data_IF_895574411038
#
_entry.id   IF_895574411038
#
_cell.length_a   1.000
_cell.length_b   1.000
_cell.length_c   1.000
_cell.angle_alpha   90.00
_cell.angle_beta   90.00
_cell.angle_gamma   90.00
#
_symmetry.space_group_name_H-M   'P 1'
#
loop_
_entity.id
_entity.type
_entity.pdbx_description
1 polymer ?
#
# COMPACT_ATOMS: atom_id res chain seq x y z
N UNK A 1 -3.58 94.05 22.24
CA UNK A 1 -3.82 93.72 23.49
C UNK A 1 -4.57 92.28 22.95
N UNK A 2 -4.37 91.19 22.85
CA UNK A 2 -5.85 90.34 22.67
C UNK A 2 -4.75 88.39 23.27
N UNK A 3 -4.82 88.11 24.32
CA UNK A 3 -4.62 87.09 25.08
C UNK A 3 -4.92 86.10 24.42
N UNK A 4 -4.56 85.57 24.21
CA UNK A 4 -4.74 83.84 23.07
C UNK A 4 -4.64 82.47 24.18
N UNK A 5 -5.70 82.12 24.53
CA UNK A 5 -5.82 80.78 25.38
C UNK A 5 -5.35 79.13 24.94
N UNK A 6 -4.59 78.89 24.79
CA UNK A 6 -4.13 77.50 24.35
C UNK A 6 -4.99 76.69 25.55
N UNK A 7 -6.21 76.13 25.20
CA UNK A 7 -6.96 74.89 25.22
C UNK A 7 -5.82 73.73 25.15
N UNK A 8 -5.24 73.19 26.05
CA UNK A 8 -5.12 71.72 26.10
C UNK A 8 -5.58 70.52 25.86
N UNK A 9 -5.65 69.94 25.07
CA UNK A 9 -6.68 68.14 24.75
C UNK A 9 -5.74 67.75 25.53
N UNK A 10 -6.09 66.99 26.40
CA UNK A 10 -5.71 65.49 27.21
C UNK A 10 -5.92 64.08 26.14
N UNK A 11 -5.33 63.64 25.38
CA UNK A 11 -5.90 62.33 25.26
C UNK A 11 -5.46 61.32 25.66
N UNK A 12 -6.89 60.54 26.29
CA UNK A 12 -6.77 59.43 27.41
C UNK A 12 -6.38 57.88 25.93
N UNK A 13 -5.27 57.00 26.09
CA UNK A 13 -5.47 56.46 25.68
C UNK A 13 -5.66 55.62 26.65
N UNK A 14 -6.65 54.83 25.93
CA UNK A 14 -7.62 53.32 26.86
C UNK A 14 -6.67 52.62 25.85
N UNK A 15 -5.42 51.48 26.62
CA UNK A 15 -4.71 50.23 26.67
C UNK A 15 -6.20 49.29 26.92
N UNK A 16 -6.69 48.74 25.93
CA UNK A 16 -7.51 47.29 26.13
C UNK A 16 -6.75 46.34 26.37
N UNK A 17 -6.87 45.12 27.02
CA UNK A 17 -6.53 44.54 27.37
C UNK A 17 -6.10 43.02 25.85
N UNK A 18 -5.49 43.34 25.43
CA UNK A 18 -4.52 42.48 24.05
C UNK A 18 -4.64 40.56 24.28
N UNK A 19 -5.84 40.37 24.18
CA UNK A 19 -6.14 38.99 24.34
C UNK A 19 -5.37 38.46 23.10
N UNK A 20 -4.01 37.98 23.40
CA UNK A 20 -3.55 37.04 22.42
C UNK A 20 -4.20 35.95 22.42
N UNK A 21 -4.34 35.69 21.02
CA UNK A 21 -5.22 34.24 20.39
C UNK A 21 -4.11 33.62 20.76
N UNK A 22 -4.19 32.52 21.37
CA UNK A 22 -3.36 31.13 20.93
C UNK A 22 -3.22 30.75 19.81
N UNK A 23 -2.79 30.59 19.07
CA UNK A 23 -2.69 30.08 17.25
C UNK A 23 -2.95 28.47 17.29
N UNK A 24 -4.04 27.94 17.17
CA UNK A 24 -4.74 26.45 17.36
C UNK A 24 -3.02 25.74 16.47
N UNK A 25 -3.36 24.95 17.67
CA UNK A 25 -1.61 24.07 17.50
C UNK A 25 -2.03 22.82 16.39
N UNK A 26 -1.17 23.04 15.63
CA UNK A 26 -1.55 22.38 14.24
C UNK A 26 -1.48 20.86 15.11
N UNK A 27 -2.38 20.17 14.49
CA UNK A 27 -2.51 18.77 15.10
C UNK A 27 -0.98 17.97 14.49
N UNK A 28 -0.35 17.47 15.59
CA UNK A 28 0.61 16.66 15.35
C UNK A 28 0.18 15.43 14.39
N UNK A 29 1.59 15.90 13.43
CA UNK A 29 1.02 14.58 12.46
C UNK A 29 1.22 13.45 12.58
N UNK A 30 -0.12 12.48 12.61
CA UNK A 30 -0.60 11.50 13.06
C UNK A 30 0.25 10.49 12.27
N UNK A 31 1.09 9.68 12.58
CA UNK A 31 2.05 8.97 12.31
C UNK A 31 1.51 7.34 11.96
N UNK A 32 0.80 7.25 10.88
CA UNK A 32 -0.10 6.18 10.41
C UNK A 32 0.33 4.91 10.41
N UNK A 33 1.96 4.83 9.60
CA UNK A 33 2.33 3.65 9.56
C UNK A 33 3.72 3.43 10.21
N UNK A 34 3.36 2.70 11.33
CA UNK A 34 4.92 2.54 12.09
C UNK A 34 5.54 1.64 11.52
N UNK A 35 6.80 1.60 11.31
CA UNK A 35 7.42 0.73 10.82
C UNK A 35 8.07 -0.77 11.90
N UNK A 36 7.26 -1.97 11.09
CA UNK A 36 7.71 -3.28 12.16
C UNK A 36 8.86 -3.99 11.93
N UNK A 37 9.84 -3.55 12.62
CA UNK A 37 11.12 -4.39 12.28
C UNK A 37 11.44 -5.50 12.39
N UNK A 38 10.67 -6.10 13.70
CA UNK A 38 11.04 -7.58 13.98
C UNK A 38 10.61 -8.28 12.94
N UNK A 39 10.59 -8.66 12.11
CA UNK A 39 9.91 -9.26 11.39
C UNK A 39 10.79 -9.35 9.66
N UNK A 40 11.68 -8.53 9.48
CA UNK A 40 12.70 -7.31 8.53
C UNK A 40 11.87 -6.47 7.97
N UNK A 41 12.13 -6.33 6.31
CA UNK A 41 11.73 -4.45 5.90
C UNK A 41 10.61 -4.83 5.14
N UNK A 42 10.06 -3.87 5.44
CA UNK A 42 8.82 -3.45 4.68
C UNK A 42 7.94 -3.88 5.30
N UNK A 43 7.77 -4.47 6.81
CA UNK A 43 6.37 -4.54 7.48
C UNK A 43 5.85 -3.43 8.05
N UNK A 44 4.79 -3.63 8.23
CA UNK A 44 4.32 -1.95 9.30
C UNK A 44 3.01 -2.24 10.09
N UNK A 45 3.35 -2.06 11.32
CA UNK A 45 2.00 -1.91 12.29
C UNK A 45 0.62 -2.00 11.79
N UNK A 46 -0.62 -2.63 11.90
CA UNK A 46 -1.87 -2.69 11.82
C UNK A 46 -2.05 -1.23 12.96
N UNK A 47 -2.47 -0.46 12.54
CA UNK A 47 -2.86 0.50 13.74
C UNK A 47 -4.05 0.14 14.77
N UNK A 48 -4.01 0.25 16.14
CA UNK A 48 -4.26 -0.33 17.27
C UNK A 48 -4.21 -2.01 17.35
N UNK A 49 -3.29 -2.57 16.63
CA UNK A 49 -2.95 -4.19 16.79
C UNK A 49 -1.49 -4.05 17.03
N UNK A 50 -1.14 -5.81 17.58
CA UNK A 50 0.21 -6.11 17.56
C UNK A 50 0.42 -6.68 16.15
N UNK A 51 -0.31 -6.53 15.32
CA UNK A 51 0.20 -7.27 13.83
C UNK A 51 0.84 -6.72 12.61
N UNK A 52 2.08 -7.27 12.58
CA UNK A 52 2.60 -6.44 11.44
C UNK A 52 2.14 -7.13 10.31
N UNK A 53 1.75 -6.35 9.02
CA UNK A 53 1.63 -6.67 7.73
C UNK A 53 2.39 -6.04 6.55
N UNK A 54 2.84 -6.77 5.65
CA UNK A 54 3.72 -6.82 4.59
C UNK A 54 2.38 -6.74 3.19
N UNK A 55 2.21 -5.74 2.58
CA UNK A 55 2.38 -5.50 0.90
C UNK A 55 3.49 -5.62 0.43
N UNK A 56 2.68 -6.68 -0.99
CA UNK A 56 3.62 -6.30 -2.32
C UNK A 56 2.89 -6.89 -3.22
N UNK A 57 3.85 -6.90 -4.63
CA UNK A 57 3.74 -7.67 -5.89
C UNK A 57 4.46 -7.80 -6.98
N UNK A 58 4.38 -8.07 -7.98
CA UNK A 58 5.03 -8.16 -9.26
C UNK A 58 4.11 -8.40 -9.94
N UNK A 59 4.63 -7.85 -11.31
CA UNK A 59 4.45 -8.36 -13.14
C UNK A 59 5.22 -8.70 -13.81
N UNK A 60 4.41 -9.83 -13.94
CA UNK A 60 5.49 -10.65 -15.21
C UNK A 60 4.44 -10.52 -16.57
N UNK A 61 5.11 -10.40 -17.51
CA UNK A 61 4.27 -10.20 -18.99
C UNK A 61 5.56 -11.35 -19.68
N UNK A 62 4.82 -12.00 -20.51
CA UNK A 62 5.58 -13.12 -21.43
C UNK A 62 5.19 -13.38 -22.93
N UNK A 63 6.22 -13.35 -24.01
CA UNK A 63 5.79 -13.46 -25.12
C UNK A 63 5.78 -14.96 -25.25
N UNK A 64 5.16 -15.70 -26.05
CA UNK A 64 5.11 -17.21 -26.14
C UNK A 64 5.38 -17.15 -27.44
N UNK A 65 6.42 -17.68 -28.52
CA UNK A 65 6.28 -18.22 -29.89
C UNK A 65 5.82 -19.73 -30.32
N UNK A 66 5.17 -19.81 -30.46
CA UNK A 66 4.68 -21.52 -30.43
C UNK A 66 5.25 -21.82 -32.01
N UNK A 67 5.81 -23.05 -32.15
CA UNK A 67 6.02 -24.02 -33.36
C UNK A 67 6.87 -23.09 -33.71
N UNK A 68 8.16 -23.31 -33.22
CA UNK A 68 9.58 -22.26 -33.58
C UNK A 68 9.43 -23.12 -34.45
N UNK A 69 9.46 -22.61 -36.28
CA UNK A 69 9.45 -23.71 -37.51
C UNK A 69 8.56 -23.97 -38.28
N UNK A 70 8.88 -24.69 -39.71
CA UNK A 70 7.82 -24.95 -40.55
C UNK A 70 6.66 -25.72 -40.31
N UNK A 71 5.55 -25.10 -40.38
CA UNK A 71 3.95 -26.04 -39.91
C UNK A 71 2.66 -25.15 -40.01
N UNK A 72 1.99 -25.68 -40.22
CA UNK A 72 0.54 -25.30 -39.50
C UNK A 72 0.72 -24.53 -38.06
N UNK A 73 -0.06 -23.48 -38.02
CA UNK A 73 0.35 -22.13 -36.58
C UNK A 73 1.87 -22.31 -36.18
N UNK A 74 2.73 -22.30 -36.80
CA UNK A 74 3.70 -21.42 -36.52
C UNK A 74 3.88 -20.23 -36.27
N UNK A 75 4.78 -19.45 -35.26
CA UNK A 75 5.09 -18.07 -34.62
C UNK A 75 4.71 -17.00 -35.62
N UNK A 76 4.99 -17.19 -37.06
CA UNK A 76 4.99 -16.00 -37.52
C UNK A 76 3.41 -16.26 -39.08
N UNK A 77 2.95 -17.32 -38.50
CA UNK A 77 1.22 -17.75 -38.95
C UNK A 77 0.37 -16.54 -38.03
N UNK A 78 -0.10 -15.65 -39.67
CA UNK A 78 -1.22 -14.54 -39.06
C UNK A 78 -2.15 -15.24 -38.92
N UNK A 79 -2.64 -16.15 -39.36
CA UNK A 79 -4.57 -16.67 -39.11
C UNK A 79 -4.69 -17.60 -38.17
N UNK A 80 -3.07 -18.00 -37.73
CA UNK A 80 -3.40 -18.73 -36.29
C UNK A 80 -2.69 -18.39 -35.18
N UNK A 81 -2.74 -18.47 -33.71
CA UNK A 81 -1.93 -17.68 -32.80
C UNK A 81 -0.77 -18.20 -32.92
N UNK A 82 0.19 -18.17 -33.40
CA UNK A 82 1.52 -18.57 -33.52
C UNK A 82 2.18 -17.93 -32.34
N UNK A 83 1.77 -16.73 -32.10
CA UNK A 83 2.77 -15.81 -30.92
C UNK A 83 1.20 -15.59 -30.01
N UNK A 84 1.30 -15.85 -29.19
CA UNK A 84 0.94 -15.39 -27.72
C UNK A 84 1.13 -14.43 -26.50
N UNK A 85 0.79 -13.33 -26.03
CA UNK A 85 1.14 -12.59 -24.77
C UNK A 85 0.57 -12.66 -23.62
N UNK A 86 0.92 -12.90 -23.01
CA UNK A 86 0.45 -13.21 -21.52
C UNK A 86 1.02 -12.02 -20.63
N UNK A 87 0.28 -11.61 -19.91
CA UNK A 87 0.29 -10.81 -18.57
C UNK A 87 -0.03 -11.12 -17.32
N UNK A 88 0.77 -10.88 -16.21
CA UNK A 88 0.25 -11.70 -14.62
C UNK A 88 0.62 -10.37 -14.05
N UNK A 89 -0.52 -10.10 -13.17
CA UNK A 89 -0.42 -9.62 -11.78
C UNK A 89 -0.62 -10.18 -10.50
N UNK A 90 0.59 -10.16 -9.70
CA UNK A 90 0.75 -10.55 -8.54
C UNK A 90 0.73 -9.56 -7.83
N UNK A 91 -0.58 -10.14 -6.33
CA UNK A 91 -0.34 -9.49 -5.16
C UNK A 91 -0.23 -10.20 -4.11
N UNK A 92 0.23 -10.09 -3.19
CA UNK A 92 0.45 -10.41 -2.03
C UNK A 92 0.45 -9.93 -0.55
N UNK A 93 0.00 -10.62 0.53
CA UNK A 93 -0.14 -9.80 1.70
C UNK A 93 0.41 -11.18 3.03
N UNK A 94 0.99 -9.98 3.70
CA UNK A 94 2.38 -11.34 4.42
C UNK A 94 1.59 -10.68 5.93
N UNK A 95 0.92 -11.41 6.57
CA UNK A 95 0.91 -10.85 8.20
C UNK A 95 1.39 -11.72 9.40
N UNK A 96 1.76 -10.84 10.11
CA UNK A 96 2.62 -11.87 11.09
C UNK A 96 2.02 -10.98 12.63
N UNK A 97 1.66 -11.48 13.93
CA UNK A 97 1.51 -11.63 14.86
C UNK A 97 2.22 -11.95 15.88
N UNK A 98 2.55 -11.58 16.81
CA UNK A 98 3.54 -11.89 18.42
C UNK A 98 2.55 -12.87 18.72
N UNK A 99 1.77 -13.65 19.52
CA UNK A 99 0.90 -14.13 20.46
C UNK A 99 1.91 -14.69 21.49
N UNK A 100 1.11 -15.30 22.56
CA UNK A 100 1.48 -15.32 24.17
C UNK A 100 2.22 -17.14 23.73
N UNK A 101 1.16 -17.69 22.55
CA UNK A 101 1.44 -19.14 22.24
C UNK A 101 2.85 -19.41 21.03
N UNK A 102 3.36 -18.08 20.41
CA UNK A 102 4.10 -18.07 19.62
C UNK A 102 3.86 -17.15 18.28
N UNK A 103 4.71 -17.22 17.40
CA UNK A 103 4.12 -16.61 16.08
C UNK A 103 3.19 -16.75 15.78
N UNK A 104 2.19 -16.11 15.20
CA UNK A 104 0.94 -16.35 14.16
C UNK A 104 1.39 -15.91 12.79
N UNK A 105 1.65 -16.51 11.43
CA UNK A 105 1.85 -15.55 10.08
C UNK A 105 0.81 -16.25 9.48
N UNK A 106 -0.02 -15.50 8.34
CA UNK A 106 -1.12 -15.77 7.65
C UNK A 106 0.03 -15.37 6.15
N UNK A 107 -0.49 -15.87 4.87
CA UNK A 107 0.25 -15.23 3.94
C UNK A 107 -0.76 -15.99 2.55
N UNK A 108 -1.29 -14.70 1.82
CA UNK A 108 -1.98 -14.95 0.93
C UNK A 108 -1.41 -14.10 -0.58
N UNK A 109 -1.41 -14.65 -1.65
CA UNK A 109 -0.94 -14.59 -2.45
C UNK A 109 -1.99 -15.01 -4.00
N UNK A 110 -1.86 -13.94 -4.59
CA UNK A 110 -3.52 -13.75 -6.08
C UNK A 110 -2.74 -13.45 -7.06
N UNK A 111 -2.66 -13.93 -8.13
CA UNK A 111 -2.50 -13.34 -9.60
C UNK A 111 -3.59 -13.17 -10.27
N UNK A 112 -3.61 -12.36 -11.18
CA UNK A 112 -4.85 -12.15 -12.49
C UNK A 112 -3.97 -11.97 -13.65
N UNK A 113 -4.35 -13.49 -14.85
CA UNK A 113 -3.76 -13.17 -15.60
C UNK A 113 -5.03 -12.98 -17.03
N UNK A 114 -3.88 -12.54 -17.69
CA UNK A 114 -4.38 -12.08 -19.40
C UNK A 114 -3.75 -12.18 -20.26
N UNK A 115 -4.31 -13.20 -20.67
CA UNK A 115 -3.50 -13.77 -22.39
C UNK A 115 -4.63 -12.99 -23.32
N UNK A 116 -3.46 -13.09 -24.40
CA UNK A 116 -4.32 -12.43 -25.60
C UNK A 116 -5.06 -12.93 -26.76
N UNK A 117 -5.50 -14.69 -26.08
CA UNK A 117 -6.26 -15.14 -27.00
C UNK A 117 -7.39 -15.81 -26.13
N UNK A 118 -7.43 -15.19 -24.90
CA UNK A 118 -8.99 -15.48 -24.31
C UNK A 118 -9.35 -14.02 -24.26
N UNK A 119 -10.48 -14.46 -24.04
CA UNK A 119 -11.68 -13.29 -24.06
C UNK A 119 -11.85 -12.50 -22.68
N UNK A 120 -11.89 -13.36 -21.10
CA UNK A 120 -11.58 -12.92 -20.45
C UNK A 120 -9.99 -13.35 -19.16
N UNK A 121 -10.13 -12.82 -18.49
CA UNK A 121 -9.35 -12.85 -16.97
C UNK A 121 -9.21 -13.81 -16.30
N UNK A 122 -7.95 -14.25 -16.01
CA UNK A 122 -8.52 -15.61 -14.80
C UNK A 122 -7.40 -14.74 -13.49
N UNK A 123 -8.73 -15.11 -12.36
CA UNK A 123 -8.20 -14.91 -10.84
C UNK A 123 -7.94 -15.80 -10.41
N UNK A 124 -6.59 -16.88 -9.83
CA UNK A 124 -6.22 -17.92 -9.40
C UNK A 124 -5.30 -17.54 -8.12
N UNK A 125 -5.87 -18.23 -7.04
CA UNK A 125 -5.16 -18.56 -5.19
C UNK A 125 -3.67 -19.36 -6.02
N UNK A 126 -2.78 -18.29 -5.69
CA UNK A 126 -1.20 -18.95 -6.16
C UNK A 126 -0.90 -20.08 -4.65
N UNK A 127 -1.15 -19.01 -3.15
CA UNK A 127 -0.66 -19.35 -1.49
C UNK A 127 -1.89 -18.93 -0.88
N UNK A 128 -2.13 -19.36 0.02
CA UNK A 128 -3.06 -18.86 0.96
C UNK A 128 -3.01 -20.17 2.24
N UNK A 129 -2.50 -19.55 3.50
CA UNK A 129 -1.85 -20.38 4.23
C UNK A 129 -1.68 -19.80 5.41
N UNK A 130 -2.08 -20.59 6.75
CA UNK A 130 -1.63 -19.97 8.08
C UNK A 130 -0.38 -20.87 9.10
N UNK A 131 0.74 -20.43 9.33
CA UNK A 131 1.81 -20.65 10.24
C UNK A 131 1.41 -20.67 11.79
N UNK A 132 1.46 -22.04 12.24
CA UNK A 132 1.59 -21.66 13.65
C UNK A 132 1.90 -22.97 14.75
N UNK A 133 3.12 -22.20 15.72
CA UNK A 133 3.25 -23.50 16.42
C UNK A 133 4.25 -24.78 15.67
N UNK A 134 4.38 -23.87 14.23
CA UNK A 134 5.63 -25.19 13.31
C UNK A 134 4.46 -25.58 12.36
N UNK A 135 2.90 -25.83 12.49
CA UNK A 135 2.26 -26.52 11.49
C UNK A 135 1.77 -25.47 10.54
N UNK A 136 1.83 -25.84 8.90
CA UNK A 136 1.17 -24.80 7.92
C UNK A 136 -0.31 -25.41 7.69
N UNK A 137 -1.35 -25.13 8.12
CA UNK A 137 -2.50 -24.94 7.44
C UNK A 137 -2.82 -24.14 6.07
N UNK A 138 -3.48 -25.22 4.92
CA UNK A 138 -3.81 -24.37 3.69
C UNK A 138 -3.05 -24.26 2.38
N UNK A 139 -3.39 -23.59 1.40
CA UNK A 139 -2.48 -23.98 0.31
C UNK A 139 -1.14 -23.39 0.71
N UNK A 140 -0.31 -24.24 0.74
CA UNK A 140 1.04 -24.10 0.35
C UNK A 140 2.07 -25.27 -0.85
N UNK A 141 3.04 -24.85 -1.45
CA UNK A 141 3.88 -25.50 -2.28
C UNK A 141 4.82 -26.02 -1.12
N UNK A 142 4.67 -27.50 -1.44
CA UNK A 142 6.01 -28.41 -0.91
C UNK A 142 6.85 -28.41 -1.71
#
# INVERSE_FOLDING_TARGET
MIRSAIIGASMVMLAGPAFAAELPVAPEPIDYLRICDAYGNRFFYLPGTETCLRVGGRVRIEARLNNYGSGPNNWSDKAATGTTFRARGYSYLDSRTATEYGLLRTYNSVFVTNDNDSSSNSLELEYSFIQFGGFTFGRAQS
#
